data_IF_360710970376
#
_entry.id   IF_360710970376
#
_cell.length_a   1.000
_cell.length_b   1.000
_cell.length_c   1.000
_cell.angle_alpha   90.00
_cell.angle_beta   90.00
_cell.angle_gamma   90.00
#
_symmetry.space_group_name_H-M   'P 1'
#
loop_
_entity.id
_entity.type
_entity.pdbx_description
1 polymer ?
#
# COMPACT_ATOMS: atom_id res chain seq x y z
N UNK A 1 19.05 31.73 -17.04
CA UNK A 1 19.40 31.87 -15.06
C UNK A 1 19.33 30.29 -15.01
N UNK A 2 20.35 30.06 -14.07
CA UNK A 2 20.25 28.69 -13.05
C UNK A 2 18.86 29.09 -12.61
N UNK A 3 18.13 27.51 -12.51
CA UNK A 3 16.60 27.50 -12.26
C UNK A 3 17.09 27.50 -10.35
N UNK A 4 17.88 26.52 -9.78
CA UNK A 4 18.25 26.71 -8.40
C UNK A 4 18.30 28.47 -7.68
N UNK A 5 18.42 29.38 -8.66
CA UNK A 5 18.16 30.43 -8.07
C UNK A 5 16.89 30.76 -8.05
N UNK A 6 15.93 30.85 -9.35
CA UNK A 6 14.99 30.81 -8.85
C UNK A 6 13.65 30.55 -8.00
N UNK A 7 14.25 28.96 -8.04
CA UNK A 7 13.71 27.66 -7.01
C UNK A 7 14.02 29.33 -5.61
N UNK A 8 15.25 28.86 -5.61
CA UNK A 8 15.14 29.52 -4.48
C UNK A 8 14.13 31.11 -3.89
N UNK A 9 14.21 31.98 -5.05
CA UNK A 9 13.90 33.50 -4.41
C UNK A 9 11.97 32.77 -4.50
N UNK A 10 11.80 32.19 -5.18
CA UNK A 10 10.43 31.87 -5.26
C UNK A 10 9.79 30.80 -4.34
N UNK A 11 10.74 29.82 -3.51
CA UNK A 11 10.19 29.37 -2.39
C UNK A 11 9.66 29.38 -1.60
N UNK A 12 9.02 31.18 -1.01
CA UNK A 12 8.46 31.13 0.36
C UNK A 12 6.90 31.90 -0.62
N UNK A 13 6.97 31.92 -1.90
CA UNK A 13 5.84 31.88 -2.40
C UNK A 13 5.22 30.77 -2.55
N UNK A 14 5.76 29.77 -3.15
CA UNK A 14 5.11 28.22 -2.62
C UNK A 14 4.78 27.40 -1.80
N UNK A 15 5.70 27.81 -0.70
CA UNK A 15 4.89 27.57 0.96
C UNK A 15 3.58 28.44 0.97
N UNK A 16 3.73 29.74 0.69
CA UNK A 16 2.83 30.31 1.19
C UNK A 16 1.17 29.51 0.31
N UNK A 17 1.55 29.72 -0.47
CA UNK A 17 0.26 28.78 -1.71
C UNK A 17 -0.12 27.51 -0.82
N UNK A 18 0.69 26.93 -0.45
CA UNK A 18 0.15 25.66 0.32
C UNK A 18 -0.20 25.91 1.60
N UNK A 19 0.53 26.90 2.50
CA UNK A 19 -0.26 26.80 3.09
C UNK A 19 -1.88 27.94 3.23
N UNK A 20 -1.84 28.40 2.07
CA UNK A 20 -3.14 29.76 2.08
C UNK A 20 -4.70 28.89 1.41
N UNK A 21 -3.84 27.48 0.69
CA UNK A 21 -5.17 26.46 0.24
C UNK A 21 -4.98 25.36 1.46
N UNK A 22 -5.03 25.31 2.60
CA UNK A 22 -4.75 24.68 3.50
C UNK A 22 -4.66 23.18 3.54
N UNK A 23 -3.10 23.18 2.42
CA UNK A 23 -2.97 21.45 1.66
C UNK A 23 -2.04 21.43 3.25
N UNK A 24 -2.11 20.08 4.20
CA UNK A 24 -2.11 20.12 5.17
C UNK A 24 -1.53 18.26 5.05
N UNK A 25 -2.07 17.79 3.97
CA UNK A 25 -1.38 15.97 3.75
C UNK A 25 -0.34 16.69 2.41
N UNK A 26 0.79 15.88 2.03
CA UNK A 26 1.62 16.10 1.05
C UNK A 26 2.37 16.62 0.78
N UNK A 27 2.54 17.80 1.64
CA UNK A 27 3.51 18.92 1.36
C UNK A 27 4.53 19.05 0.74
N UNK A 28 5.30 18.09 1.11
CA UNK A 28 6.92 17.85 0.35
C UNK A 28 6.17 17.35 -1.38
N UNK A 29 5.37 16.81 -1.54
CA UNK A 29 4.67 16.32 -3.52
C UNK A 29 3.88 17.78 -3.96
N UNK A 30 3.05 18.81 -2.95
CA UNK A 30 3.19 19.84 -3.64
C UNK A 30 4.32 20.90 -3.70
N UNK A 31 5.28 20.99 -2.84
CA UNK A 31 5.93 21.36 -3.12
C UNK A 31 6.90 21.41 -4.15
N UNK A 32 6.87 20.34 -4.65
CA UNK A 32 7.69 19.85 -5.87
C UNK A 32 6.80 19.94 -7.28
N UNK A 33 5.48 20.12 -7.01
CA UNK A 33 4.83 20.23 -7.95
C UNK A 33 4.53 21.72 -8.42
N UNK A 34 4.91 22.54 -7.66
CA UNK A 34 4.86 23.91 -7.11
C UNK A 34 6.49 24.39 -8.02
N UNK A 35 7.66 23.88 -7.62
CA UNK A 35 8.86 24.23 -8.44
C UNK A 35 9.13 23.73 -9.48
N UNK A 36 8.08 22.40 -10.03
CA UNK A 36 8.34 22.09 -11.44
C UNK A 36 6.91 23.11 -12.45
N UNK A 37 5.43 23.95 -11.80
CA UNK A 37 4.96 24.69 -12.35
C UNK A 37 5.73 26.38 -12.44
N UNK A 38 6.19 26.61 -11.49
CA UNK A 38 7.42 27.36 -11.84
C UNK A 38 8.99 27.19 -12.97
N UNK A 39 9.12 25.98 -12.83
CA UNK A 39 9.85 25.95 -14.01
C UNK A 39 9.50 25.80 -15.48
N UNK A 40 8.08 25.29 -15.60
CA UNK A 40 7.32 25.59 -16.84
C UNK A 40 6.88 26.92 -16.71
N UNK A 41 6.51 28.17 -15.60
CA UNK A 41 6.19 29.35 -16.25
C UNK A 41 7.69 30.30 -16.29
N UNK A 42 8.54 29.85 -16.40
CA UNK A 42 9.76 30.71 -16.43
C UNK A 42 10.16 30.15 -18.11
N UNK A 43 9.82 29.28 -18.89
CA UNK A 43 10.23 28.68 -19.59
C UNK A 43 9.09 29.04 -20.48
N UNK A 44 7.85 29.49 -20.36
CA UNK A 44 6.96 30.06 -21.32
C UNK A 44 6.04 31.62 -20.91
N UNK A 45 7.11 32.10 -20.11
CA UNK A 45 6.66 33.79 -19.65
C UNK A 45 6.71 34.51 -21.14
N UNK A 46 6.11 35.25 -21.17
CA UNK A 46 6.04 36.63 -21.82
C UNK A 46 6.11 37.82 -21.30
N UNK A 47 7.13 38.66 -21.12
CA UNK A 47 7.49 40.23 -20.41
C UNK A 47 6.37 40.87 -20.96
N UNK A 48 5.37 40.38 -22.34
CA UNK A 48 4.64 41.39 -23.25
C UNK A 48 3.32 41.57 -22.24
N UNK A 49 3.01 40.13 -22.06
CA UNK A 49 1.71 39.62 -20.99
C UNK A 49 1.66 39.96 -19.18
N UNK A 50 2.69 40.73 -18.90
CA UNK A 50 3.04 41.06 -17.15
C UNK A 50 3.77 40.84 -16.40
N UNK A 51 3.87 40.66 -15.11
CA UNK A 51 5.12 40.51 -14.43
C UNK A 51 5.06 38.82 -14.34
N UNK A 52 6.61 38.52 -14.19
CA UNK A 52 6.94 37.66 -13.85
C UNK A 52 6.05 37.07 -12.61
N UNK A 53 6.07 37.09 -11.41
CA UNK A 53 5.80 37.10 -9.90
C UNK A 53 4.31 36.71 -10.00
N UNK A 54 3.48 37.44 -11.13
CA UNK A 54 1.83 36.86 -10.93
C UNK A 54 1.65 35.93 -11.83
N UNK A 55 2.52 36.19 -13.04
CA UNK A 55 2.28 34.56 -13.84
C UNK A 55 3.00 33.11 -13.03
N UNK A 56 3.74 33.35 -12.37
CA UNK A 56 4.53 32.52 -11.62
C UNK A 56 3.33 32.04 -10.71
N UNK A 57 2.68 32.77 -9.86
CA UNK A 57 1.91 32.76 -8.75
C UNK A 57 0.53 32.23 -9.31
N UNK A 58 0.14 32.48 -10.41
CA UNK A 58 -1.15 31.81 -11.64
C UNK A 58 -1.01 30.55 -11.93
N UNK A 59 0.14 30.04 -12.18
CA UNK A 59 0.73 28.63 -12.82
C UNK A 59 1.05 27.77 -11.05
N UNK A 60 1.33 28.22 -10.38
CA UNK A 60 1.53 27.56 -9.39
C UNK A 60 0.15 26.79 -8.66
N UNK A 61 -0.37 28.12 -8.28
CA UNK A 61 -1.49 27.63 -7.91
C UNK A 61 -2.93 26.78 -8.55
N UNK A 62 -2.32 26.92 -10.16
CA UNK A 62 -3.60 26.29 -10.73
C UNK A 62 -3.07 24.86 -10.82
N UNK A 63 -1.88 24.70 -10.82
CA UNK A 63 -1.23 23.62 -10.65
C UNK A 63 -1.91 22.46 -9.64
N UNK A 64 -1.89 22.96 -8.17
CA UNK A 64 -1.90 22.68 -6.74
C UNK A 64 -3.25 22.49 -6.96
N UNK A 65 -4.02 23.46 -7.41
CA UNK A 65 -5.16 22.78 -7.37
C UNK A 65 -6.20 21.84 -8.27
N UNK A 66 -5.24 21.64 -9.63
CA UNK A 66 -5.66 20.41 -11.11
C UNK A 66 -5.20 19.21 -9.39
N UNK A 67 -3.81 18.97 -9.21
CA UNK A 67 -3.38 18.11 -8.28
C UNK A 67 -4.12 17.79 -6.87
N UNK A 68 -4.84 18.77 -6.42
CA UNK A 68 -5.85 18.42 -5.14
C UNK A 68 -7.18 17.81 -6.05
N UNK A 69 -8.04 18.35 -6.73
CA UNK A 69 -8.75 17.90 -7.28
C UNK A 69 -8.84 16.89 -7.79
N UNK A 70 -7.99 16.52 -8.41
CA UNK A 70 -7.55 14.75 -8.56
C UNK A 70 -7.64 14.18 -7.41
N UNK A 71 -6.38 14.35 -6.02
CA UNK A 71 -6.63 13.56 -5.09
C UNK A 71 -7.84 13.24 -4.61
N UNK A 72 -8.54 14.35 -4.35
CA UNK A 72 -10.06 14.52 -3.36
C UNK A 72 -10.82 13.72 -4.48
N UNK A 73 -10.99 13.56 -6.06
CA UNK A 73 -11.95 12.45 -6.70
C UNK A 73 -11.55 11.19 -6.66
N UNK A 74 -9.78 11.21 -6.22
CA UNK A 74 -9.14 9.58 -5.97
C UNK A 74 -9.75 9.22 -4.61
N UNK A 75 -9.83 10.06 -3.64
CA UNK A 75 -10.81 10.12 -2.21
C UNK A 75 -11.85 9.96 -2.02
N UNK A 76 -12.87 10.20 -2.96
CA UNK A 76 -14.26 10.01 -2.74
C UNK A 76 -14.67 8.60 -4.09
N UNK A 77 -13.55 8.49 -4.79
CA UNK A 77 -13.75 6.58 -5.63
C UNK A 77 -13.06 5.82 -4.77
N UNK A 78 -12.17 6.11 -3.48
CA UNK A 78 -11.83 5.36 -2.49
C UNK A 78 -12.97 5.40 -1.37
N UNK A 79 -14.14 4.25 -1.85
CA UNK A 79 -14.46 3.99 -0.12
C UNK A 79 -14.00 3.79 0.41
N UNK A 80 -13.81 4.78 1.68
CA UNK A 80 -13.26 4.60 2.75
C UNK A 80 -14.27 3.65 3.49
N UNK A 81 -13.94 2.21 3.79
CA UNK A 81 -14.58 1.72 4.91
C UNK A 81 -14.58 1.77 5.82
N UNK A 82 -15.83 2.43 6.67
CA UNK A 82 -16.26 2.87 7.73
C UNK A 82 -16.21 1.52 8.45
N UNK A 83 -16.15 1.36 10.08
CA UNK A 83 -16.58 0.41 10.50
C UNK A 83 -17.39 -0.53 10.24
N UNK A 84 -18.72 0.22 10.25
CA UNK A 84 -19.67 -0.87 9.83
C UNK A 84 -19.48 -1.37 8.33
N UNK A 85 -18.99 -0.97 7.19
CA UNK A 85 -18.59 -1.48 6.26
C UNK A 85 -17.65 -2.84 6.58
N UNK A 86 -16.57 -2.90 7.28
CA UNK A 86 -16.03 -4.55 8.00
C UNK A 86 -16.86 -5.34 8.67
N UNK A 87 -18.34 -4.78 9.34
CA UNK A 87 -19.39 -5.44 9.68
C UNK A 87 -20.11 -6.18 8.69
N UNK A 88 -20.26 -5.79 7.38
CA UNK A 88 -20.94 -5.70 6.59
C UNK A 88 -20.52 -6.48 5.68
N UNK A 89 -18.79 -6.81 5.31
CA UNK A 89 -17.70 -7.42 4.47
C UNK A 89 -18.53 -9.23 4.59
N UNK A 90 -19.56 -9.89 4.06
CA UNK A 90 -19.75 -10.78 3.93
C UNK A 90 -18.55 -11.43 2.79
N UNK A 91 -17.24 -11.44 4.03
CA UNK A 91 -16.20 -12.38 3.20
C UNK A 91 -16.74 -13.70 3.39
N UNK A 92 -16.90 -14.61 1.79
CA UNK A 92 -16.47 -15.38 1.50
C UNK A 92 -15.86 -16.33 1.63
N UNK A 93 -14.90 -16.30 2.61
CA UNK A 93 -14.20 -16.54 3.73
C UNK A 93 -14.94 -17.60 4.10
N UNK A 94 -15.37 -18.70 3.24
CA UNK A 94 -15.36 -20.26 4.10
C UNK A 94 -14.57 -20.39 4.73
N UNK A 95 -13.66 -20.31 5.41
CA UNK A 95 -13.07 -20.79 6.90
C UNK A 95 -12.94 -22.42 6.24
N UNK A 96 -11.90 -22.52 5.70
CA UNK A 96 -11.55 -24.04 5.42
C UNK A 96 -12.01 -24.26 6.96
N UNK A 97 -13.23 -25.34 7.09
CA UNK A 97 -13.40 -26.04 8.59
C UNK A 97 -12.18 -27.25 8.07
N UNK A 98 -11.81 -27.51 9.24
CA UNK A 98 -11.17 -28.83 9.13
C UNK A 98 -11.26 -30.34 8.38
N UNK A 99 -12.88 -30.23 8.70
CA UNK A 99 -13.59 -31.40 7.62
C UNK A 99 -13.14 -31.24 6.22
N UNK A 100 -13.26 -30.04 5.38
CA UNK A 100 -12.91 -29.57 4.14
C UNK A 100 -11.24 -29.96 3.85
N UNK A 101 -10.10 -29.79 4.80
CA UNK A 101 -9.35 -29.86 4.84
C UNK A 101 -8.57 -31.45 5.08
N UNK A 102 -9.59 -31.52 5.67
CA UNK A 102 -8.82 -33.38 6.05
C UNK A 102 -9.69 -34.08 4.49
N UNK A 103 -10.45 -33.61 3.65
CA UNK A 103 -11.25 -34.26 2.44
C UNK A 103 -10.72 -34.23 1.51
N UNK A 104 -9.71 -33.37 1.56
CA UNK A 104 -8.69 -32.67 0.16
C UNK A 104 -7.13 -33.71 0.73
N UNK A 105 -7.22 -34.25 2.13
CA UNK A 105 -5.91 -34.94 2.30
C UNK A 105 -6.46 -36.81 2.42
N UNK A 106 -7.33 -36.92 2.11
CA UNK A 106 -8.11 -38.22 2.17
C UNK A 106 -6.74 -39.33 2.01
N UNK A 107 -5.74 -39.39 1.12
CA UNK A 107 -4.99 -40.51 0.48
C UNK A 107 -3.91 -39.96 1.07
N UNK A 108 -3.41 -38.97 2.46
CA UNK A 108 -2.18 -39.25 3.43
C UNK A 108 -2.61 -40.21 4.60
N UNK A 109 -1.83 -40.63 5.20
CA UNK A 109 -1.59 -41.31 6.18
C UNK A 109 -1.75 -40.80 7.33
N UNK A 110 -2.11 -41.36 8.63
CA UNK A 110 -2.78 -40.60 9.89
C UNK A 110 -1.60 -39.74 10.42
N UNK A 111 -0.43 -39.83 10.19
CA UNK A 111 1.03 -38.85 10.75
C UNK A 111 0.76 -37.72 10.02
N UNK A 112 1.29 -37.83 8.16
CA UNK A 112 1.00 -37.00 7.41
C UNK A 112 -0.36 -35.85 7.52
N UNK A 113 -1.49 -36.20 8.00
CA UNK A 113 -3.14 -35.73 7.93
C UNK A 113 -2.27 -35.08 8.86
N UNK A 114 -1.94 -35.78 10.80
CA UNK A 114 -1.79 -35.50 11.86
C UNK A 114 -1.04 -33.91 11.97
N UNK A 115 0.02 -34.36 10.79
CA UNK A 115 1.21 -33.18 10.87
C UNK A 115 1.11 -32.05 9.80
N UNK A 116 0.00 -32.29 8.65
CA UNK A 116 -0.57 -31.11 7.96
C UNK A 116 -1.78 -30.18 8.70
N UNK A 117 -2.72 -31.18 9.80
CA UNK A 117 -3.79 -30.13 10.45
C UNK A 117 -2.82 -29.22 11.58
N UNK A 118 -1.83 -30.25 12.44
CA UNK A 118 -1.16 -29.28 13.53
C UNK A 118 -0.09 -27.83 12.59
N UNK A 119 0.61 -27.82 11.38
CA UNK A 119 1.07 -27.37 10.64
C UNK A 119 0.25 -26.29 9.72
N UNK A 120 -0.51 -26.04 9.26
CA UNK A 120 -1.55 -25.57 8.67
C UNK A 120 -2.60 -25.01 8.80
N UNK A 121 -3.12 -25.74 9.90
CA UNK A 121 -4.32 -25.56 10.54
C UNK A 121 -4.51 -24.57 12.15
N UNK A 122 -3.47 -24.91 12.78
CA UNK A 122 -3.17 -24.43 14.22
C UNK A 122 -1.72 -23.74 14.33
N UNK A 123 -1.01 -23.57 12.86
CA UNK A 123 -0.04 -22.92 12.72
C UNK A 123 1.62 -23.10 13.73
N UNK A 124 1.37 -24.73 14.19
CA UNK A 124 2.64 -24.95 14.53
C UNK A 124 3.94 -25.18 14.17
N UNK A 125 4.95 -24.83 14.12
CA UNK A 125 6.32 -25.45 13.95
C UNK A 125 6.51 -26.90 13.91
N UNK A 126 7.63 -26.67 12.65
CA UNK A 126 8.05 -28.52 12.80
C UNK A 126 8.94 -28.69 14.50
N UNK A 127 9.57 -27.75 14.91
CA UNK A 127 9.62 -28.10 16.45
C UNK A 127 8.96 -28.29 17.47
N UNK A 128 7.59 -27.28 17.66
CA UNK A 128 6.36 -27.53 18.45
C UNK A 128 5.81 -28.76 18.60
N UNK A 129 5.43 -29.21 17.37
CA UNK A 129 4.87 -30.35 16.94
C UNK A 129 5.66 -31.81 17.26
N UNK A 130 7.12 -31.39 17.31
CA UNK A 130 8.06 -32.35 17.67
C UNK A 130 8.22 -32.41 19.52
N UNK A 131 7.86 -31.66 19.96
CA UNK A 131 7.94 -31.22 21.22
C UNK A 131 6.42 -31.76 21.96
N UNK A 132 5.64 -31.65 21.04
CA UNK A 132 3.98 -31.76 22.03
C UNK A 132 3.65 -33.35 21.36
N UNK A 133 4.29 -33.98 20.44
CA UNK A 133 4.29 -35.43 20.12
C UNK A 133 5.57 -36.43 20.58
N UNK A 134 6.34 -35.47 21.51
CA UNK A 134 7.41 -36.30 21.82
C UNK A 134 7.89 -37.00 21.07
N UNK A 135 8.06 -36.89 19.97
CA UNK A 135 9.39 -36.99 18.56
C UNK A 135 10.34 -36.51 18.32
N UNK A 136 11.56 -37.30 17.72
CA UNK A 136 12.42 -36.64 16.81
C UNK A 136 11.78 -35.51 16.15
N UNK A 137 12.62 -34.15 16.26
CA UNK A 137 12.50 -33.23 14.81
C UNK A 137 12.38 -34.13 13.25
N UNK A 138 13.38 -34.92 13.02
CA UNK A 138 13.63 -35.57 11.79
C UNK A 138 12.85 -36.42 11.94
N UNK A 139 11.96 -36.89 12.61
CA UNK A 139 10.53 -37.79 12.56
C UNK A 139 9.47 -37.24 11.64
N UNK A 140 9.23 -35.87 12.34
CA UNK A 140 7.95 -34.49 12.10
C UNK A 140 8.92 -34.30 11.04
N UNK A 141 10.02 -34.15 9.89
CA UNK A 141 10.66 -33.84 8.63
C UNK A 141 9.90 -34.74 8.06
N UNK A 142 10.12 -36.05 8.16
CA UNK A 142 9.62 -36.82 7.24
C UNK A 142 8.48 -37.12 7.42
N UNK A 143 7.60 -36.90 7.68
CA UNK A 143 5.86 -36.47 7.85
C UNK A 143 5.47 -35.41 6.91
N UNK A 144 6.34 -34.25 7.26
CA UNK A 144 6.30 -33.12 6.02
C UNK A 144 6.52 -33.31 4.59
N UNK A 145 7.66 -34.11 4.25
CA UNK A 145 8.12 -34.50 3.39
C UNK A 145 7.70 -35.44 2.68
N UNK A 146 7.16 -36.52 3.02
CA UNK A 146 6.12 -37.46 2.67
C UNK A 146 4.64 -37.32 2.52
N UNK A 147 4.21 -35.61 3.07
CA UNK A 147 3.01 -35.17 3.12
C UNK A 147 3.05 -34.44 1.85
N UNK A 148 3.68 -33.43 2.07
CA UNK A 148 4.02 -32.55 1.00
C UNK A 148 4.18 -32.60 -0.81
N UNK A 149 5.04 -34.64 -0.75
CA UNK A 149 4.71 -34.93 -1.88
C UNK A 149 3.83 -35.31 -2.31
N UNK A 150 2.81 -36.21 -1.75
CA UNK A 150 1.35 -36.51 -2.04
C UNK A 150 0.25 -34.83 -2.35
N UNK A 151 0.32 -33.89 -1.74
CA UNK A 151 -0.28 -32.79 -1.68
C UNK A 151 -0.09 -32.21 -2.82
N UNK A 152 1.07 -32.31 -3.59
CA UNK A 152 1.31 -31.39 -4.91
C UNK A 152 1.54 -32.19 -6.18
N UNK A 153 0.75 -33.68 -6.16
CA UNK A 153 0.47 -34.26 -6.88
C UNK A 153 -1.21 -34.30 -7.60
#
# INVERSE_FOLDING_TARGET
MDFEQIANEYANMIHSIIHKMHIYKNQDEFYQIGLIALWEASEKFDEAKGEFSHYAYMMIRGRMLQHLQKENKWEDACIHPDELYWDTIECETRLLEMEDLLSHFHHLTDLQKKWAVLHFFHGLSNRDIAEMEKVSIRKVQAWKELAMKKVID
#
